data_IF_878560084582
#
_entry.id   IF_878560084582
#
_cell.length_a   1.000
_cell.length_b   1.000
_cell.length_c   1.000
_cell.angle_alpha   90.00
_cell.angle_beta   90.00
_cell.angle_gamma   90.00
#
_symmetry.space_group_name_H-M   'P 1'
#
loop_
_entity.id
_entity.type
_entity.pdbx_description
1 polymer ?
#
# COMPACT_ATOMS: atom_id res chain seq x y z
N UNK A 1 12.09 -14.98 -8.71
CA UNK A 1 13.69 -15.20 -8.55
C UNK A 1 13.60 -16.61 -8.49
N UNK A 2 15.04 -17.27 -9.51
CA UNK A 2 15.27 -18.60 -9.79
C UNK A 2 16.65 -18.29 -9.21
N UNK A 3 17.07 -17.58 -8.93
CA UNK A 3 18.59 -17.35 -7.95
C UNK A 3 18.40 -16.14 -7.00
N UNK A 4 18.13 -16.66 -5.58
CA UNK A 4 18.24 -15.78 -4.22
C UNK A 4 19.80 -14.89 -3.96
N UNK A 5 20.74 -15.60 -4.66
CA UNK A 5 22.06 -15.00 -4.00
C UNK A 5 22.26 -14.01 -5.10
N UNK A 6 21.67 -14.23 -6.06
CA UNK A 6 21.89 -12.80 -7.30
C UNK A 6 20.87 -11.66 -7.29
N UNK A 7 19.83 -11.83 -7.17
CA UNK A 7 18.85 -11.16 -6.70
C UNK A 7 19.16 -10.55 -4.83
N UNK A 8 19.60 -10.72 -4.46
CA UNK A 8 20.40 -10.05 -3.24
C UNK A 8 21.04 -9.23 -3.34
N UNK A 9 22.44 -9.77 -4.12
CA UNK A 9 23.61 -9.04 -4.42
C UNK A 9 23.45 -7.66 -5.47
N UNK A 10 22.21 -8.31 -6.38
CA UNK A 10 21.93 -7.03 -7.22
C UNK A 10 20.99 -5.87 -6.57
N UNK A 11 20.20 -6.31 -5.55
CA UNK A 11 19.46 -5.13 -4.77
C UNK A 11 20.12 -4.34 -3.52
N UNK A 12 21.09 -5.23 -3.25
CA UNK A 12 22.38 -4.81 -2.00
C UNK A 12 23.13 -3.61 -3.18
N UNK A 13 23.51 -3.97 -4.13
CA UNK A 13 24.25 -2.57 -5.14
C UNK A 13 23.46 -1.56 -5.88
N UNK A 14 22.06 -2.02 -6.32
CA UNK A 14 21.06 -1.12 -6.26
C UNK A 14 20.78 0.37 -5.26
N UNK A 15 20.32 -0.37 -4.18
CA UNK A 15 20.29 -0.14 -2.95
C UNK A 15 21.29 0.90 -2.66
N UNK A 16 23.10 0.93 -2.91
CA UNK A 16 23.94 1.32 -2.32
C UNK A 16 24.58 2.33 -3.05
N UNK A 17 24.08 2.06 -4.39
CA UNK A 17 24.47 3.52 -5.80
C UNK A 17 23.37 4.83 -5.49
N UNK A 18 22.26 4.52 -4.61
CA UNK A 18 21.38 5.47 -4.28
C UNK A 18 21.23 5.96 -3.04
N UNK A 19 22.57 5.62 -2.51
CA UNK A 19 23.10 6.08 -1.08
C UNK A 19 21.97 5.76 0.00
N UNK A 20 20.77 4.08 -0.37
CA UNK A 20 20.43 3.59 0.76
C UNK A 20 21.14 2.18 1.62
N UNK A 21 20.77 1.57 1.64
CA UNK A 21 21.13 0.36 2.45
C UNK A 21 20.26 -1.18 3.23
N UNK A 22 20.57 -2.40 2.26
CA UNK A 22 19.80 -3.74 2.31
C UNK A 22 19.98 -3.89 3.98
N UNK A 23 18.84 -3.32 5.01
CA UNK A 23 19.27 -4.15 6.41
C UNK A 23 19.01 -5.59 6.67
N UNK A 24 18.72 -5.92 7.91
CA UNK A 24 18.90 -7.57 8.05
C UNK A 24 17.30 -7.48 8.29
N UNK A 25 16.82 -8.76 7.72
CA UNK A 25 15.46 -9.74 8.17
C UNK A 25 14.80 -8.85 9.07
N UNK A 26 13.83 -8.55 9.19
CA UNK A 26 12.51 -7.64 9.88
C UNK A 26 13.50 -6.15 10.42
N UNK A 27 14.02 -5.64 10.06
CA UNK A 27 14.75 -4.37 10.31
C UNK A 27 13.55 -3.23 10.17
N UNK A 28 12.93 -3.32 9.23
CA UNK A 28 11.47 -2.38 8.92
C UNK A 28 10.20 -3.23 9.51
N UNK A 29 10.29 -4.48 9.07
CA UNK A 29 9.03 -5.19 8.97
C UNK A 29 7.92 -5.33 9.83
N UNK A 30 8.28 -5.02 11.42
CA UNK A 30 7.61 -4.36 12.63
C UNK A 30 6.54 -3.30 12.34
N UNK A 31 7.16 -2.00 11.33
CA UNK A 31 6.52 -0.85 11.20
C UNK A 31 5.41 -1.23 10.05
N UNK A 32 5.58 -2.33 9.42
CA UNK A 32 4.42 -2.80 8.19
C UNK A 32 3.56 -3.83 8.82
N UNK A 33 2.16 -3.58 8.59
CA UNK A 33 1.03 -4.39 8.49
C UNK A 33 0.43 -5.09 7.45
N UNK A 34 0.11 -6.24 7.32
CA UNK A 34 -0.34 -6.71 5.98
C UNK A 34 -1.87 -6.83 5.84
N UNK A 35 -2.27 -5.94 5.23
CA UNK A 35 -3.61 -5.45 5.08
C UNK A 35 -3.85 -6.13 3.84
N UNK A 36 -5.40 -6.38 3.72
CA UNK A 36 -6.51 -5.91 2.34
C UNK A 36 -6.39 -4.51 2.23
N UNK A 37 -6.01 -3.43 0.75
CA UNK A 37 -6.43 -2.41 0.08
C UNK A 37 -7.38 -2.49 -0.94
N UNK A 38 -8.21 -1.54 -0.98
CA UNK A 38 -9.45 -1.27 -1.57
C UNK A 38 -9.14 -0.15 -2.20
N UNK A 39 -9.13 0.66 -3.49
CA UNK A 39 -9.06 1.33 -4.07
C UNK A 39 -10.27 1.71 -4.72
N UNK A 40 -11.39 2.88 -4.44
CA UNK A 40 -12.59 3.29 -4.88
C UNK A 40 -12.27 4.64 -5.68
N UNK A 41 -12.57 5.41 -6.77
CA UNK A 41 -12.66 6.27 -7.09
C UNK A 41 -13.67 7.44 -6.21
N UNK A 42 -13.27 8.47 -6.64
CA UNK A 42 -14.19 9.43 -5.28
C UNK A 42 -15.22 10.00 -6.61
N UNK A 43 -15.22 9.62 -7.62
CA UNK A 43 -15.81 10.44 -8.73
C UNK A 43 -17.06 9.31 -8.99
N UNK A 44 -18.26 10.19 -8.85
CA UNK A 44 -19.78 9.01 -8.40
C UNK A 44 -19.90 8.47 -7.61
N UNK A 45 -19.08 8.65 -6.07
CA UNK A 45 -19.44 8.07 -5.00
C UNK A 45 -19.88 8.75 -3.61
N UNK A 46 -20.60 8.20 -2.99
CA UNK A 46 -21.28 9.21 -1.68
C UNK A 46 -20.48 8.95 -0.90
N UNK A 47 -19.71 9.60 -0.47
CA UNK A 47 -18.72 9.53 1.28
C UNK A 47 -19.53 8.83 2.16
N UNK A 48 -20.63 9.10 2.37
CA UNK A 48 -21.10 9.20 3.57
C UNK A 48 -21.77 7.49 3.74
N UNK A 49 -22.27 7.66 2.22
CA UNK A 49 -22.69 5.95 1.53
C UNK A 49 -21.79 4.86 1.87
N UNK A 50 -20.73 5.31 1.22
CA UNK A 50 -19.79 4.09 1.62
C UNK A 50 -19.03 3.69 2.72
N UNK A 51 -19.29 4.85 3.25
CA UNK A 51 -18.26 5.09 4.89
C UNK A 51 -19.42 4.24 5.59
N UNK A 52 -20.69 4.20 5.39
CA UNK A 52 -21.31 3.12 6.14
C UNK A 52 -21.35 1.79 5.67
N UNK A 53 -21.44 1.16 4.35
CA UNK A 53 -21.23 0.07 3.56
C UNK A 53 -19.95 -0.31 3.92
N UNK A 54 -18.62 0.17 4.27
CA UNK A 54 -17.49 -0.19 4.40
C UNK A 54 -17.71 -0.81 5.44
N UNK A 55 -18.04 0.15 6.42
CA UNK A 55 -18.36 -0.61 8.19
C UNK A 55 -19.05 -1.52 8.43
N UNK A 56 -20.33 -1.98 7.49
CA UNK A 56 -21.46 -2.96 7.58
C UNK A 56 -20.81 -4.29 6.98
N UNK A 57 -19.48 -4.10 5.89
CA UNK A 57 -18.93 -4.63 5.29
C UNK A 57 -17.59 -5.45 6.18
N UNK A 58 -17.41 -5.34 7.75
CA UNK A 58 -16.54 -5.05 8.24
C UNK A 58 -14.79 -5.12 7.87
N UNK A 59 -14.81 -3.69 7.14
CA UNK A 59 -13.35 -2.89 7.00
C UNK A 59 -13.04 -2.63 8.32
N UNK A 60 -11.49 -2.32 8.31
CA UNK A 60 -10.80 -1.85 9.45
C UNK A 60 -10.94 -0.39 9.41
N UNK A 61 -10.74 0.37 8.08
CA UNK A 61 -10.62 1.69 8.14
C UNK A 61 -10.91 2.38 6.69
N UNK A 62 -11.65 3.34 6.50
CA UNK A 62 -11.60 3.95 5.28
C UNK A 62 -11.10 5.42 5.23
N UNK A 63 -10.53 5.89 4.84
CA UNK A 63 -9.85 7.41 4.32
C UNK A 63 -9.93 8.00 2.92
N UNK A 64 -9.82 9.13 2.64
CA UNK A 64 -9.92 9.94 1.30
C UNK A 64 -8.42 9.84 1.44
N UNK A 65 -7.70 9.50 0.15
CA UNK A 65 -6.67 9.78 -0.44
C UNK A 65 -6.90 10.04 -1.63
N UNK A 66 -6.71 11.40 -1.80
CA UNK A 66 -7.02 12.35 -3.69
C UNK A 66 -8.07 12.29 -3.87
N UNK A 67 -7.98 11.56 -4.89
CA UNK A 67 -8.97 10.94 -5.72
C UNK A 67 -9.78 9.67 -5.81
N UNK A 68 -9.12 8.97 -4.25
CA UNK A 68 -9.45 7.49 -4.16
C UNK A 68 -9.88 7.73 -2.70
N UNK A 69 -10.83 6.43 -2.29
CA UNK A 69 -11.11 6.42 -1.43
C UNK A 69 -10.55 5.11 -0.91
N UNK A 70 -9.44 4.83 -0.02
CA UNK A 70 -8.39 3.80 0.51
C UNK A 70 -9.11 2.99 1.55
N UNK A 71 -10.28 1.86 1.46
CA UNK A 71 -10.25 0.98 2.51
C UNK A 71 -9.14 0.01 3.02
N UNK A 72 -9.04 -0.38 4.10
CA UNK A 72 -8.24 -0.99 4.69
C UNK A 72 -9.09 -2.13 5.28
N UNK A 73 -8.76 -3.55 4.94
CA UNK A 73 -9.48 -4.33 5.85
C UNK A 73 -8.29 -5.44 6.43
N UNK A 74 -8.61 -6.48 7.00
CA UNK A 74 -8.17 -7.77 7.69
C UNK A 74 -7.65 -8.45 6.60
N UNK A 75 -6.65 -8.94 6.10
CA UNK A 75 -6.53 -9.87 4.51
C UNK A 75 -7.47 -11.01 4.96
N UNK A 76 -7.63 -11.53 5.85
CA UNK A 76 -8.70 -13.25 6.63
C UNK A 76 -10.24 -12.39 5.70
N UNK A 77 -10.63 -11.39 5.52
CA UNK A 77 -11.69 -10.88 4.91
C UNK A 77 -11.75 -10.36 3.92
N UNK A 78 -10.55 -9.78 3.23
CA UNK A 78 -10.58 -9.17 1.83
C UNK A 78 -11.44 -9.31 0.86
N UNK A 79 -11.41 -10.81 0.33
CA UNK A 79 -12.18 -11.48 -0.65
C UNK A 79 -13.70 -11.16 -0.10
N UNK A 80 -13.94 -10.93 0.73
CA UNK A 80 -15.53 -11.29 1.26
C UNK A 80 -15.89 -9.58 1.34
N UNK A 81 -15.15 -8.81 1.89
CA UNK A 81 -15.24 -7.03 1.60
C UNK A 81 -15.68 -6.85 -0.06
N UNK A 82 -14.38 -7.03 -0.59
CA UNK A 82 -14.17 -7.15 -2.07
C UNK A 82 -15.56 -7.52 -2.92
N UNK A 83 -15.86 -8.32 -2.69
CA UNK A 83 -17.06 -8.86 -3.33
C UNK A 83 -18.45 -8.45 -2.90
N UNK A 84 -19.02 -7.75 -1.84
CA UNK A 84 -19.90 -7.03 -1.38
C UNK A 84 -19.49 -5.12 -1.94
N UNK A 85 -18.53 -5.28 -1.92
CA UNK A 85 -18.27 -3.41 -2.23
C UNK A 85 -18.52 -3.39 -3.99
N UNK A 86 -17.82 -4.39 -4.55
CA UNK A 86 -17.50 -4.33 -6.04
C UNK A 86 -18.76 -4.48 -6.56
N UNK A 87 -20.39 -4.68 -5.98
CA UNK A 87 -21.29 -5.16 -6.77
C UNK A 87 -22.10 -3.80 -6.69
N UNK A 88 -21.56 -2.72 -5.99
CA UNK A 88 -22.12 -1.16 -5.30
C UNK A 88 -21.34 -0.20 -6.06
N UNK A 89 -20.13 -0.38 -6.12
CA UNK A 89 -18.93 0.56 -6.26
C UNK A 89 -17.56 0.03 -7.48
N UNK A 90 -17.27 1.35 -8.12
CA UNK A 90 -16.50 0.68 -8.97
C UNK A 90 -14.77 0.67 -8.11
N UNK A 91 -14.32 -0.66 -8.55
CA UNK A 91 -13.06 -0.84 -7.58
C UNK A 91 -11.91 -0.52 -8.65
N UNK A 92 -11.11 0.59 -8.53
CA UNK A 92 -10.21 0.69 -9.27
C UNK A 92 -8.64 -0.26 -8.87
N UNK A 93 -8.73 -0.89 -7.78
CA UNK A 93 -7.68 -1.67 -6.90
C UNK A 93 -8.40 -2.70 -5.94
N UNK A 94 -7.91 -3.65 -6.04
CA UNK A 94 -8.34 -4.48 -4.60
C UNK A 94 -6.74 -5.18 -4.80
N UNK A 95 -6.17 -5.12 -3.60
CA UNK A 95 -4.93 -6.01 -3.22
C UNK A 95 -4.45 -6.48 -2.19
N UNK A 96 -3.83 -7.49 -1.44
CA UNK A 96 -3.05 -7.76 -0.52
C UNK A 96 -1.82 -7.24 -0.03
N UNK A 97 -1.43 -6.03 0.44
CA UNK A 97 -0.08 -5.56 0.68
C UNK A 97 0.09 -5.08 2.30
N UNK A 98 1.47 -4.67 2.04
CA UNK A 98 2.03 -4.32 3.26
C UNK A 98 1.76 -2.67 4.00
N UNK A 99 1.20 -2.48 4.60
CA UNK A 99 0.50 -0.92 5.04
C UNK A 99 1.60 -0.10 6.04
N UNK A 100 2.35 0.65 6.06
CA UNK A 100 3.16 1.11 6.61
C UNK A 100 2.36 1.86 7.92
N UNK A 101 2.86 1.46 9.31
CA UNK A 101 2.16 2.20 10.24
C UNK A 101 2.65 3.90 10.87
N UNK A 102 4.23 3.63 10.32
CA UNK A 102 4.48 5.27 10.17
C UNK A 102 4.97 5.88 8.94
N UNK A 103 4.73 7.13 8.36
CA UNK A 103 5.52 7.82 7.36
C UNK A 103 6.19 8.53 8.01
N UNK A 104 7.36 8.85 6.63
CA UNK A 104 8.32 9.63 6.90
C UNK A 104 8.47 11.10 5.70
N UNK A 105 7.64 12.07 5.72
CA UNK A 105 8.45 13.05 5.02
C UNK A 105 9.65 13.80 4.98
N UNK A 106 9.55 13.25 3.46
CA UNK A 106 11.10 14.05 2.81
C UNK A 106 10.99 15.65 2.20
N UNK A 107 11.26 16.09 2.91
CA UNK A 107 11.41 17.49 3.05
C UNK A 107 12.82 17.94 1.69
N UNK A 108 14.13 17.44 1.11
CA UNK A 108 14.98 17.89 0.62
C UNK A 108 14.29 16.94 -0.95
N UNK A 109 14.64 18.09 -1.83
CA UNK A 109 14.05 17.70 -3.27
C UNK A 109 15.07 16.60 -3.64
N UNK A 110 16.40 16.99 -3.34
CA UNK A 110 17.28 16.10 -3.94
C UNK A 110 17.11 14.72 -3.17
N UNK A 111 16.82 14.48 -2.29
CA UNK A 111 16.67 13.09 -1.63
C UNK A 111 15.33 12.07 -2.15
N UNK A 112 14.46 13.32 -2.26
CA UNK A 112 13.19 12.99 -3.10
C UNK A 112 13.34 12.35 -4.62
N UNK A 113 14.26 13.14 -5.30
CA UNK A 113 14.81 12.76 -6.66
C UNK A 113 15.34 11.20 -6.59
N UNK A 114 16.68 11.28 -5.82
CA UNK A 114 17.25 10.07 -5.46
C UNK A 114 16.18 8.94 -5.24
N UNK A 115 15.01 9.30 -4.33
CA UNK A 115 14.26 8.01 -3.76
C UNK A 115 13.61 7.38 -4.71
N UNK A 116 12.60 8.16 -5.63
CA UNK A 116 11.63 7.63 -7.37
C UNK A 116 12.68 7.33 -8.00
N UNK A 117 13.84 7.65 -7.94
CA UNK A 117 14.71 7.32 -9.11
C UNK A 117 15.30 5.67 -8.48
N UNK A 118 15.17 5.28 -7.32
CA UNK A 118 15.87 4.08 -6.77
C UNK A 118 13.80 3.25 -6.94
N UNK A 119 12.90 4.03 -6.55
CA UNK A 119 11.74 3.24 -6.44
C UNK A 119 11.21 2.78 -7.69
N UNK A 120 11.30 3.46 -9.05
CA UNK A 120 11.34 3.11 -10.77
C UNK A 120 11.82 2.16 -11.08
N UNK A 121 13.54 1.84 -10.42
CA UNK A 121 14.19 0.50 -10.87
C UNK A 121 13.47 -1.11 -10.52
#
# INVERSE_FOLDING_TARGET
TDNKQRTVSEIRHILSKHGGNLGENGSVAWNFTRKGVILIPVEGVDEDELMVDVLEAGAEDMKRDGDYFEISTDPSLFNDIHEILEKKYPIESAEISQVPGTTVKIEDEHTAEKFMKLYDL
#
